data_IF_814930041014
#
_entry.id   IF_814930041014
#
_cell.length_a   1.000
_cell.length_b   1.000
_cell.length_c   1.000
_cell.angle_alpha   90.00
_cell.angle_beta   90.00
_cell.angle_gamma   90.00
#
_symmetry.space_group_name_H-M   'P 1'
#
loop_
_entity.id
_entity.type
_entity.pdbx_description
1 polymer ?
#
# COMPACT_ATOMS: atom_id res chain seq x y z
N UNK A 1 -4.58 32.40 13.64
CA UNK A 1 -3.54 31.79 14.00
C UNK A 1 -3.60 30.91 12.65
N UNK A 2 -2.47 31.41 11.56
CA UNK A 2 -2.39 30.52 10.27
C UNK A 2 -1.94 29.27 10.29
N UNK A 3 -2.81 28.37 10.12
CA UNK A 3 -2.81 27.11 10.68
C UNK A 3 -1.90 26.03 8.96
N UNK A 4 -1.24 25.32 9.39
CA UNK A 4 0.16 24.18 8.51
C UNK A 4 -1.07 23.59 7.86
N UNK A 5 -0.72 22.72 6.56
CA UNK A 5 -1.68 22.04 5.72
C UNK A 5 -1.96 20.83 5.96
N UNK A 6 -0.69 20.06 7.27
CA UNK A 6 -1.03 18.79 7.80
C UNK A 6 -2.25 18.96 9.34
N UNK A 7 -2.27 20.28 9.49
CA UNK A 7 -2.92 20.48 10.76
C UNK A 7 -4.45 20.31 10.59
N UNK A 8 -4.85 20.57 9.13
CA UNK A 8 -6.08 20.75 8.35
C UNK A 8 -6.11 19.29 7.32
N UNK A 9 -5.20 18.40 7.46
CA UNK A 9 -5.79 17.67 6.46
C UNK A 9 -6.98 16.95 6.78
N UNK A 10 -7.56 16.83 5.45
CA UNK A 10 -8.78 15.88 5.62
C UNK A 10 -8.80 14.37 5.46
N UNK A 11 -7.55 13.90 5.22
CA UNK A 11 -7.50 12.05 5.51
C UNK A 11 -7.07 11.92 6.73
N UNK A 12 -7.40 10.34 6.69
CA UNK A 12 -7.30 9.85 8.26
C UNK A 12 -5.58 9.42 8.36
N UNK A 13 -4.97 10.15 8.08
CA UNK A 13 -3.22 10.29 8.34
C UNK A 13 -2.75 10.92 9.72
N UNK A 14 -2.08 10.43 10.49
CA UNK A 14 -1.62 10.45 11.57
C UNK A 14 0.05 11.35 11.18
N UNK A 15 -0.07 12.57 11.84
CA UNK A 15 1.26 13.11 11.60
C UNK A 15 2.01 13.24 13.18
N UNK A 16 3.55 13.23 12.74
CA UNK A 16 4.27 13.33 13.84
C UNK A 16 5.47 14.55 13.26
N UNK A 17 6.10 15.00 14.69
CA UNK A 17 7.89 15.55 14.69
C UNK A 17 7.03 16.53 13.08
N UNK A 18 6.09 17.90 13.91
CA UNK A 18 5.71 18.62 13.11
C UNK A 18 5.17 18.49 11.29
N UNK A 19 4.70 17.43 10.93
CA UNK A 19 4.30 16.97 9.68
C UNK A 19 5.46 16.41 9.28
N UNK A 20 6.59 16.18 9.68
CA UNK A 20 8.16 15.38 9.09
C UNK A 20 7.95 13.79 9.28
N UNK A 21 7.14 13.50 9.78
CA UNK A 21 6.75 11.83 9.78
C UNK A 21 5.08 11.79 9.69
N UNK A 22 4.47 10.87 8.59
CA UNK A 22 3.10 10.50 8.02
C UNK A 22 2.85 9.06 7.99
N UNK A 23 1.71 9.07 9.34
CA UNK A 23 1.37 7.68 9.23
C UNK A 23 -0.02 7.16 8.77
N UNK A 24 -0.54 6.01 8.44
CA UNK A 24 -1.55 5.59 8.44
C UNK A 24 -2.49 5.61 9.48
N UNK A 25 -4.13 5.55 9.72
CA UNK A 25 -4.46 5.55 10.54
C UNK A 25 -4.11 4.15 11.52
N UNK A 26 -3.99 2.93 11.04
CA UNK A 26 -3.70 1.86 11.62
C UNK A 26 -2.11 1.70 12.42
N UNK A 27 -1.62 3.06 12.56
CA UNK A 27 -0.15 3.43 12.86
C UNK A 27 0.13 2.22 14.08
N UNK A 28 -1.05 1.92 15.00
CA UNK A 28 -0.68 1.24 16.14
C UNK A 28 -0.59 -0.22 16.08
N UNK A 29 -0.64 -1.07 14.64
CA UNK A 29 -0.52 -2.04 14.64
C UNK A 29 1.81 -1.94 14.29
N UNK A 30 2.22 -0.64 14.20
CA UNK A 30 3.51 -1.35 13.91
C UNK A 30 4.52 -1.41 15.58
N UNK A 31 3.71 -1.12 16.83
CA UNK A 31 4.38 -1.78 17.74
C UNK A 31 4.38 -3.61 18.06
N UNK A 32 2.73 -4.29 17.03
CA UNK A 32 3.31 -5.62 17.22
C UNK A 32 4.36 -5.98 15.90
N UNK A 33 4.32 -5.67 15.34
CA UNK A 33 5.60 -5.76 13.83
C UNK A 33 6.66 -5.60 14.53
N UNK A 34 6.92 -4.56 15.63
CA UNK A 34 8.43 -3.89 15.93
C UNK A 34 8.35 -5.12 16.99
N UNK A 35 7.58 -5.80 17.96
CA UNK A 35 7.69 -6.50 19.12
C UNK A 35 8.42 -8.37 17.93
N UNK A 36 7.52 -8.38 16.98
CA UNK A 36 7.89 -9.88 15.88
C UNK A 36 8.76 -9.68 15.70
N UNK A 37 9.60 -8.52 15.47
CA UNK A 37 11.25 -9.00 15.30
C UNK A 37 12.58 -8.56 16.07
N UNK A 38 11.44 -7.54 17.90
CA UNK A 38 12.74 -7.51 18.11
C UNK A 38 12.75 -8.57 19.38
N UNK A 39 11.45 -9.06 19.76
CA UNK A 39 11.67 -9.98 20.79
C UNK A 39 12.18 -11.05 20.48
N UNK A 40 12.22 -12.13 18.88
CA UNK A 40 13.11 -13.25 18.39
C UNK A 40 14.46 -12.77 18.49
N UNK A 41 14.84 -11.57 17.79
CA UNK A 41 16.33 -10.89 18.04
C UNK A 41 16.69 -11.30 19.53
N UNK A 42 16.46 -10.55 20.41
CA UNK A 42 16.48 -10.68 22.17
C UNK A 42 16.49 -12.24 22.05
N UNK A 43 16.06 -12.85 22.23
CA UNK A 43 15.87 -14.42 22.71
C UNK A 43 16.89 -15.47 21.85
N UNK A 44 17.25 -14.66 20.99
CA UNK A 44 18.25 -15.13 20.15
C UNK A 44 19.89 -14.87 20.46
N UNK A 45 19.96 -13.61 20.60
CA UNK A 45 21.26 -12.42 21.18
C UNK A 45 21.45 -13.52 22.41
N UNK A 46 20.58 -13.34 23.16
CA UNK A 46 20.61 -13.78 24.59
C UNK A 46 21.24 -15.37 24.91
N UNK A 47 20.25 -16.20 24.18
CA UNK A 47 20.20 -17.60 24.36
C UNK A 47 21.21 -18.68 23.63
N UNK A 48 21.18 -17.72 22.37
CA UNK A 48 21.97 -18.62 20.72
C UNK A 48 23.27 -18.19 20.19
N UNK A 49 23.64 -16.71 20.11
CA UNK A 49 24.44 -16.26 19.89
C UNK A 49 25.59 -16.07 21.31
N UNK A 50 25.25 -15.81 22.46
CA UNK A 50 25.99 -16.08 23.99
C UNK A 50 26.56 -17.53 24.00
N UNK A 51 26.28 -18.48 23.47
CA UNK A 51 26.64 -19.84 23.25
C UNK A 51 27.84 -19.84 22.27
N UNK A 52 27.46 -19.08 20.73
CA UNK A 52 27.93 -19.29 19.77
C UNK A 52 29.63 -18.29 20.10
N UNK A 53 29.62 -17.15 21.02
CA UNK A 53 30.65 -16.44 21.59
C UNK A 53 31.38 -16.77 22.27
N UNK A 54 31.02 -18.71 23.26
CA UNK A 54 32.17 -19.13 23.63
C UNK A 54 32.55 -20.12 22.88
N UNK A 55 32.17 -20.35 21.91
CA UNK A 55 32.40 -21.61 21.02
C UNK A 55 33.59 -21.23 20.09
N UNK A 56 33.41 -20.08 19.70
CA UNK A 56 34.21 -19.20 18.56
C UNK A 56 35.21 -18.18 19.40
N UNK A 57 35.98 -18.61 20.14
CA UNK A 57 36.55 -17.03 20.73
C UNK A 57 37.88 -17.02 19.72
N UNK A 58 38.42 -18.09 18.91
CA UNK A 58 39.46 -17.84 17.75
C UNK A 58 39.02 -16.78 16.62
N UNK A 59 39.89 -15.64 16.76
CA UNK A 59 39.14 -14.15 15.84
C UNK A 59 37.86 -13.42 16.24
N UNK A 60 37.67 -13.52 17.48
CA UNK A 60 36.56 -12.81 17.79
C UNK A 60 35.16 -13.22 16.77
N UNK A 61 34.67 -14.47 16.12
CA UNK A 61 33.85 -14.58 15.26
C UNK A 61 32.86 -14.65 15.86
N UNK A 62 32.55 -14.95 17.03
CA UNK A 62 31.12 -14.48 18.31
C UNK A 62 30.57 -13.26 18.17
N UNK A 63 31.51 -12.55 18.48
CA UNK A 63 31.35 -11.07 18.43
C UNK A 63 31.11 -10.35 16.96
N UNK A 64 31.29 -10.51 16.43
CA UNK A 64 30.82 -10.62 14.96
C UNK A 64 29.27 -11.00 14.37
N UNK A 65 29.12 -12.17 14.96
CA UNK A 65 27.62 -12.52 14.79
C UNK A 65 26.89 -12.01 15.41
N UNK A 66 27.01 -11.41 16.64
CA UNK A 66 26.15 -10.67 17.48
C UNK A 66 26.01 -9.39 16.39
N UNK A 67 27.51 -8.54 16.09
CA UNK A 67 27.52 -7.39 15.71
C UNK A 67 26.20 -6.87 14.65
N UNK A 68 26.38 -8.73 13.60
CA UNK A 68 25.60 -8.37 12.47
C UNK A 68 24.21 -8.56 12.39
N UNK A 69 24.23 -9.29 13.97
CA UNK A 69 22.58 -9.48 14.05
C UNK A 69 21.87 -8.18 14.36
N UNK A 70 22.55 -7.60 15.25
CA UNK A 70 22.14 -6.31 15.90
C UNK A 70 22.56 -5.05 14.74
N UNK A 71 23.18 -5.48 13.76
CA UNK A 71 23.02 -4.17 12.64
C UNK A 71 22.35 -4.15 11.62
N UNK A 72 21.88 -5.32 11.40
CA UNK A 72 20.72 -5.63 10.72
C UNK A 72 19.55 -5.82 10.77
N UNK A 73 19.07 -6.08 12.08
CA UNK A 73 17.35 -5.66 12.87
C UNK A 73 17.62 -4.52 12.68
N UNK A 74 18.36 -3.72 13.11
CA UNK A 74 18.51 -2.03 13.25
C UNK A 74 18.28 -1.45 11.84
N UNK A 75 18.64 -2.30 10.53
CA UNK A 75 18.67 -1.71 9.15
C UNK A 75 17.07 -2.10 8.75
N UNK A 76 16.37 -3.27 9.46
CA UNK A 76 15.15 -4.00 9.20
C UNK A 76 14.38 -3.03 10.27
N UNK A 77 14.39 -2.55 11.15
CA UNK A 77 13.86 -1.60 11.50
C UNK A 77 13.71 -0.10 11.20
N UNK A 78 14.62 0.23 10.39
CA UNK A 78 14.87 2.09 9.51
C UNK A 78 13.83 1.88 8.73
N UNK A 79 13.95 0.36 7.93
CA UNK A 79 13.11 0.26 6.83
C UNK A 79 11.70 0.49 6.70
N UNK A 80 11.42 -0.44 8.09
CA UNK A 80 10.12 -0.92 8.51
C UNK A 80 9.59 0.97 8.57
N UNK A 81 9.98 1.95 9.58
CA UNK A 81 10.05 3.42 10.00
C UNK A 81 9.96 3.73 8.64
N UNK A 82 10.65 3.72 7.30
CA UNK A 82 10.88 4.30 6.65
C UNK A 82 9.94 4.17 5.16
N UNK A 83 8.63 2.88 5.60
CA UNK A 83 7.77 2.62 4.75
C UNK A 83 6.73 3.14 5.81
N UNK A 84 6.62 3.19 6.82
CA UNK A 84 4.84 3.33 7.53
C UNK A 84 4.92 4.77 7.94
N UNK A 85 5.75 5.74 8.42
CA UNK A 85 6.23 7.01 8.64
C UNK A 85 6.53 7.93 7.71
N UNK A 86 6.18 7.95 5.78
CA UNK A 86 6.50 8.79 5.21
C UNK A 86 5.09 8.66 4.26
N UNK A 87 4.71 9.99 3.93
CA UNK A 87 3.88 9.87 2.46
C UNK A 87 4.31 8.46 1.41
N UNK A 88 3.14 8.13 1.06
CA UNK A 88 3.03 6.86 0.07
C UNK A 88 2.53 7.09 -1.31
N UNK A 89 2.80 8.16 -1.16
CA UNK A 89 2.39 8.73 -2.77
C UNK A 89 1.18 9.82 -3.22
N UNK A 90 0.24 10.39 -1.92
CA UNK A 90 -0.57 11.38 -1.78
C UNK A 90 -1.21 12.17 -2.71
N UNK A 91 -2.15 11.83 -3.65
CA UNK A 91 -2.45 12.90 -4.27
C UNK A 91 -3.35 14.33 -3.68
N UNK A 92 -2.44 14.96 -4.04
CA UNK A 92 -3.75 16.17 -3.54
C UNK A 92 -4.81 16.23 -3.92
N UNK A 93 -6.12 16.83 -3.14
CA UNK A 93 -7.46 17.06 -3.23
C UNK A 93 -7.54 17.87 -4.01
N UNK A 94 -8.40 18.37 -5.33
CA UNK A 94 -8.81 18.99 -5.82
C UNK A 94 -9.85 20.34 -4.50
N UNK A 95 -10.18 21.52 -5.08
CA UNK A 95 -11.04 22.36 -3.90
C UNK A 95 -12.64 22.41 -4.77
N UNK A 96 -12.25 21.64 -5.92
CA UNK A 96 -13.57 22.05 -6.77
C UNK A 96 -13.82 20.84 -8.17
N UNK A 97 -14.41 20.22 -7.98
CA UNK A 97 -14.50 18.76 -9.37
C UNK A 97 -13.91 19.65 -10.80
N UNK A 98 -12.90 18.64 -11.29
CA UNK A 98 -12.48 19.33 -12.77
C UNK A 98 -13.07 19.63 -13.55
N UNK A 99 -13.33 20.82 -14.01
CA UNK A 99 -14.14 21.23 -15.55
C UNK A 99 -13.91 20.54 -16.59
N UNK A 100 -15.22 20.35 -17.15
CA UNK A 100 -15.11 19.37 -18.79
C UNK A 100 -14.55 19.95 -19.48
N UNK A 101 -13.28 19.35 -20.27
CA UNK A 101 -13.13 20.43 -21.35
C UNK A 101 -14.34 20.00 -22.52
N UNK A 102 -14.64 21.60 -22.85
CA UNK A 102 -15.75 20.99 -23.90
C UNK A 102 -15.09 20.73 -25.42
N UNK A 103 -13.99 20.53 -25.15
CA UNK A 103 -13.33 20.50 -26.86
C UNK A 103 -13.63 18.65 -27.30
N UNK A 104 -13.87 17.34 -26.18
CA UNK A 104 -14.37 16.60 -26.51
C UNK A 104 -15.88 16.48 -26.90
N UNK A 105 -16.99 17.00 -26.64
CA UNK A 105 -18.21 16.76 -27.06
C UNK A 105 -19.10 16.97 -28.35
N UNK A 106 -18.02 17.12 -29.23
CA UNK A 106 -18.58 17.36 -30.51
C UNK A 106 -19.08 16.20 -31.10
N UNK A 107 -19.15 14.87 -30.34
CA UNK A 107 -19.25 13.61 -30.78
C UNK A 107 -20.67 13.16 -30.79
N UNK A 108 -21.94 13.86 -30.12
CA UNK A 108 -23.08 13.61 -29.57
C UNK A 108 -23.80 14.37 -30.28
N UNK A 109 -23.82 15.55 -31.29
CA UNK A 109 -25.27 16.32 -31.33
C UNK A 109 -26.47 15.08 -31.60
N UNK A 110 -27.31 14.61 -30.76
CA UNK A 110 -28.61 14.36 -30.68
C UNK A 110 -29.50 15.58 -30.88
N UNK A 111 -30.38 15.59 -31.29
CA UNK A 111 -31.30 16.85 -31.57
C UNK A 111 -32.80 16.24 -30.17
N UNK A 112 -33.33 17.29 -29.60
CA UNK A 112 -34.19 17.55 -29.17
C UNK A 112 -34.65 17.24 -27.65
N UNK A 113 -34.72 17.96 -26.81
CA UNK A 113 -35.43 18.40 -25.57
C UNK A 113 -34.68 19.22 -24.69
N UNK A 114 -35.51 20.01 -24.33
CA UNK A 114 -35.32 21.02 -22.63
C UNK A 114 -35.16 19.96 -21.65
N UNK A 115 -33.83 19.25 -21.14
CA UNK A 115 -33.97 19.75 -19.84
C UNK A 115 -32.25 20.36 -19.67
N UNK A 116 -31.91 20.85 -18.80
CA UNK A 116 -31.10 21.51 -18.51
C UNK A 116 -30.03 20.41 -17.68
N UNK A 117 -29.10 19.59 -18.71
CA UNK A 117 -28.30 18.52 -18.27
C UNK A 117 -27.65 19.20 -16.48
N UNK A 118 -27.59 18.72 -15.71
CA UNK A 118 -26.64 18.84 -14.32
C UNK A 118 -25.76 17.63 -15.05
N UNK A 119 -24.00 18.40 -15.20
CA UNK A 119 -23.21 18.27 -16.05
C UNK A 119 -22.39 16.74 -15.17
N UNK A 120 -23.26 15.33 -15.02
CA UNK A 120 -22.87 14.08 -14.26
C UNK A 120 -21.21 14.22 -14.73
N UNK A 121 -20.19 15.01 -14.15
CA UNK A 121 -18.97 14.19 -14.97
C UNK A 121 -18.83 12.94 -15.10
N UNK A 122 -18.40 12.21 -16.57
CA UNK A 122 -18.32 11.39 -16.61
C UNK A 122 -17.48 10.21 -15.82
N UNK A 123 -17.65 9.35 -15.31
CA UNK A 123 -17.04 8.28 -14.12
C UNK A 123 -15.99 7.92 -14.50
N UNK A 124 -15.47 7.90 -16.08
CA UNK A 124 -14.11 7.78 -16.84
C UNK A 124 -13.69 8.78 -17.43
N UNK A 125 -11.99 8.40 -17.62
CA UNK A 125 -11.54 9.65 -18.45
C UNK A 125 -10.43 8.84 -19.34
N UNK A 126 -10.74 8.58 -20.61
CA UNK A 126 -9.28 8.04 -21.25
C UNK A 126 -8.10 9.01 -21.44
N UNK A 127 -7.08 8.40 -20.69
CA UNK A 127 -5.64 9.26 -20.63
C UNK A 127 -4.78 8.23 -21.44
N UNK A 128 -3.76 8.97 -22.22
CA UNK A 128 -2.86 8.34 -22.86
C UNK A 128 -1.46 8.07 -22.01
N UNK A 129 -0.92 6.57 -22.24
CA UNK A 129 -0.23 5.95 -21.09
C UNK A 129 0.41 5.51 -22.34
N UNK A 130 1.69 5.51 -22.33
CA UNK A 130 3.14 4.93 -23.36
C UNK A 130 1.93 4.68 -24.96
N UNK A 131 1.38 5.36 -25.42
CA UNK A 131 0.44 5.78 -27.05
C UNK A 131 -0.68 4.37 -26.45
N UNK A 132 -0.58 3.93 -25.23
CA UNK A 132 -2.13 3.49 -25.07
C UNK A 132 -2.99 4.14 -24.52
N UNK A 133 -4.01 4.17 -24.96
CA UNK A 133 -5.47 4.69 -24.05
C UNK A 133 -5.12 3.49 -22.28
N UNK A 134 -5.51 4.42 -21.58
CA UNK A 134 -6.25 3.82 -20.33
C UNK A 134 -7.16 4.35 -19.56
N UNK A 135 -8.59 4.02 -19.53
CA UNK A 135 -9.36 4.22 -18.57
C UNK A 135 -9.00 4.76 -16.61
N UNK A 136 -9.34 6.13 -16.97
CA UNK A 136 -8.80 6.44 -15.48
C UNK A 136 -10.59 6.60 -14.90
N UNK A 137 -10.38 6.45 -13.44
CA UNK A 137 -12.10 6.65 -12.90
C UNK A 137 -11.50 7.64 -12.09
N UNK A 138 -12.99 8.47 -12.21
CA UNK A 138 -12.79 10.26 -11.12
C UNK A 138 -13.11 9.17 -9.09
N UNK A 139 -12.47 10.25 -8.97
CA UNK A 139 -12.85 10.14 -7.21
C UNK A 139 -13.73 11.39 -6.32
N UNK A 140 -14.71 10.75 -6.17
CA UNK A 140 -15.62 11.81 -5.27
C UNK A 140 -15.12 12.84 -4.69
N UNK A 141 -14.24 11.82 -3.28
CA UNK A 141 -14.12 12.13 -2.15
C UNK A 141 -13.00 13.12 -1.98
N UNK A 142 -12.12 12.79 -3.29
CA UNK A 142 -10.79 13.83 -3.46
C UNK A 142 -11.19 14.68 -4.70
N UNK A 143 -12.17 14.88 -5.27
CA UNK A 143 -12.94 15.53 -6.40
C UNK A 143 -11.70 15.56 -7.81
N UNK A 144 -11.24 14.16 -8.13
CA UNK A 144 -10.18 14.37 -9.07
C UNK A 144 -10.51 13.10 -9.78
N UNK A 145 -9.95 13.17 -11.53
CA UNK A 145 -9.71 12.46 -11.63
C UNK A 145 -8.53 11.38 -11.75
N UNK A 146 -8.53 10.29 -11.17
CA UNK A 146 -7.16 9.53 -10.56
C UNK A 146 -6.16 9.23 -11.72
N UNK A 147 -5.05 9.74 -11.37
CA UNK A 147 -4.01 9.51 -12.36
C UNK A 147 -3.72 8.09 -12.29
N UNK A 148 -3.11 7.83 -13.57
CA UNK A 148 -3.22 6.38 -13.94
C UNK A 148 -2.05 5.56 -12.55
N UNK A 149 -2.87 4.11 -12.93
CA UNK A 149 -2.20 3.49 -11.31
C UNK A 149 -2.40 3.99 -10.14
N UNK A 150 -3.17 5.39 -9.83
CA UNK A 150 -3.66 5.69 -8.75
C UNK A 150 -4.98 5.13 -8.08
N UNK A 151 -5.49 4.82 -7.02
CA UNK A 151 -6.60 4.07 -6.45
C UNK A 151 -6.71 5.19 -4.92
N UNK A 152 -7.77 5.04 -4.52
CA UNK A 152 -8.31 5.67 -3.24
C UNK A 152 -8.76 4.57 -2.52
N UNK A 153 -8.03 4.81 -1.62
CA UNK A 153 -8.14 4.04 -0.18
C UNK A 153 -8.89 4.29 0.35
N UNK A 154 -9.88 3.90 1.12
CA UNK A 154 -10.75 4.33 2.36
C UNK A 154 -10.39 4.30 3.56
N UNK A 155 -9.29 3.11 3.92
CA UNK A 155 -8.86 3.09 5.10
C UNK A 155 -8.05 4.47 5.69
N UNK A 156 -7.67 4.83 4.65
CA UNK A 156 -6.18 5.97 4.80
C UNK A 156 -7.16 7.41 4.54
N UNK A 157 -8.74 7.33 3.58
CA UNK A 157 -9.20 8.54 3.13
C UNK A 157 -8.23 9.26 1.88
N UNK A 158 -7.56 8.25 1.54
CA UNK A 158 -6.92 9.30 0.47
C UNK A 158 -6.47 8.00 -1.23
N UNK A 159 -6.78 9.50 -2.40
CA UNK A 159 -5.62 9.01 -3.63
C UNK A 159 -4.63 8.78 -3.33
N UNK A 160 -4.02 7.60 -3.57
CA UNK A 160 -2.53 6.85 -3.52
C UNK A 160 -1.78 6.82 -4.93
N UNK A 161 -0.44 6.95 -5.18
CA UNK A 161 -0.14 7.18 -6.49
C UNK A 161 0.62 5.83 -6.78
N UNK A 162 0.34 5.40 -7.78
CA UNK A 162 1.11 3.93 -7.94
C UNK A 162 0.75 3.13 -6.87
N UNK A 163 -0.87 2.89 -6.33
CA UNK A 163 -1.14 1.98 -5.14
C UNK A 163 -0.88 0.82 -5.07
N UNK A 164 -0.71 0.12 -4.56
CA UNK A 164 0.08 -1.29 -4.47
C UNK A 164 -1.33 -1.78 -3.04
N UNK A 165 -1.36 -1.55 -1.72
CA UNK A 165 -2.17 -1.80 -1.02
C UNK A 165 -2.01 -1.42 -0.29
N UNK A 166 -3.32 -1.13 0.83
CA UNK A 166 -3.25 -1.27 2.15
C UNK A 166 -2.07 -2.05 2.97
N UNK A 167 -1.53 -2.03 4.11
CA UNK A 167 -1.06 -3.11 4.59
C UNK A 167 -1.47 -2.67 6.08
N UNK A 168 -1.87 -3.83 6.64
CA UNK A 168 -2.03 -3.22 8.36
C UNK A 168 -0.93 -3.86 9.21
N UNK A 169 0.26 -4.23 8.20
CA UNK A 169 1.07 -4.83 9.77
C UNK A 169 2.37 -3.52 9.59
N UNK A 170 2.48 -2.49 8.48
CA UNK A 170 3.12 -0.91 8.41
C UNK A 170 2.12 -0.09 8.75
N UNK A 171 0.84 -0.13 9.11
CA UNK A 171 -0.26 0.75 9.59
C UNK A 171 -0.30 1.72 8.56
N UNK A 172 0.27 1.51 7.06
CA UNK A 172 -0.38 2.30 6.06
C UNK A 172 -0.01 1.94 4.51
N UNK A 173 -0.73 2.73 3.96
CA UNK A 173 -0.73 2.60 2.31
C UNK A 173 0.73 2.42 1.85
N UNK A 174 0.76 1.32 0.67
CA UNK A 174 2.03 0.96 0.08
C UNK A 174 1.65 1.69 -1.74
N UNK A 175 2.64 2.53 -1.77
CA UNK A 175 2.40 3.30 -3.28
C UNK A 175 3.68 3.70 -3.79
N UNK A 176 3.72 4.72 -4.38
CA UNK A 176 4.69 4.54 -5.06
C UNK A 176 6.18 5.61 -4.55
N UNK A 177 5.87 6.19 -3.44
CA UNK A 177 7.14 7.05 -2.26
C UNK A 177 7.67 5.93 -1.55
N UNK A 178 6.89 4.98 -1.18
CA UNK A 178 7.52 4.40 -0.38
C UNK A 178 7.63 2.37 -0.50
N UNK A 179 7.05 2.10 -1.77
CA UNK A 179 7.61 0.72 -2.44
C UNK A 179 8.64 -0.05 -2.00
N UNK A 180 9.75 1.08 -2.66
CA UNK A 180 10.99 0.48 -2.49
C UNK A 180 11.50 0.23 -1.22
N UNK A 181 10.95 0.60 -0.33
CA UNK A 181 11.50 0.41 0.90
C UNK A 181 10.89 -1.25 2.02
N UNK A 182 9.44 -0.82 1.72
CA UNK A 182 8.61 -2.06 1.77
C UNK A 182 9.16 -3.10 0.96
N UNK A 183 9.60 -3.37 -0.02
CA UNK A 183 9.84 -4.62 -0.64
C UNK A 183 11.92 -4.80 0.46
N UNK A 184 12.23 -4.10 0.01
CA UNK A 184 13.74 -4.26 1.34
C UNK A 184 13.34 -4.71 2.99
N UNK A 185 12.59 -3.87 3.35
CA UNK A 185 11.77 -4.39 4.67
C UNK A 185 11.72 -5.78 4.46
N UNK A 186 10.10 -6.24 3.86
CA UNK A 186 9.68 -7.54 3.76
C UNK A 186 11.31 -8.71 3.19
N UNK A 187 11.55 -8.53 2.31
CA UNK A 187 13.13 -9.45 2.00
C UNK A 187 14.36 -9.46 2.86
N UNK A 188 14.38 -8.02 3.64
CA UNK A 188 15.52 -8.55 4.48
C UNK A 188 14.84 -8.74 5.98
N UNK A 189 13.30 -8.81 6.01
CA UNK A 189 13.15 -9.51 7.61
C UNK A 189 13.00 -11.19 6.94
N UNK A 190 12.73 -11.55 5.42
CA UNK A 190 13.48 -12.93 5.12
C UNK A 190 14.82 -13.31 5.90
N UNK A 191 15.17 -12.42 4.81
CA UNK A 191 16.68 -12.72 5.51
C UNK A 191 17.12 -12.61 6.54
N UNK A 192 16.69 -11.65 7.67
CA UNK A 192 17.06 -11.94 8.83
C UNK A 192 16.11 -13.43 9.43
N UNK A 193 15.40 -13.53 9.20
CA UNK A 193 14.17 -15.18 9.51
C UNK A 193 15.63 -16.49 9.11
N UNK A 194 16.20 -15.99 7.96
CA UNK A 194 16.69 -17.18 7.51
C UNK A 194 18.20 -17.21 8.27
N UNK A 195 18.90 -16.15 8.59
CA UNK A 195 19.86 -16.05 9.62
C UNK A 195 19.75 -16.41 10.67
N UNK A 196 18.74 -16.09 11.38
CA UNK A 196 18.80 -16.45 12.90
C UNK A 196 17.96 -18.08 12.75
N UNK A 197 17.57 -18.55 11.82
CA UNK A 197 17.24 -20.09 11.79
C UNK A 197 18.54 -21.04 11.45
N UNK A 198 19.21 -20.16 10.44
CA UNK A 198 20.47 -20.90 10.25
C UNK A 198 21.31 -20.94 11.31
N UNK A 199 21.91 -20.05 11.79
CA UNK A 199 22.91 -19.38 13.48
C UNK A 199 22.08 -20.59 14.41
N UNK A 200 20.67 -20.60 14.97
CA UNK A 200 20.12 -21.40 15.63
C UNK A 200 20.22 -22.86 15.26
N UNK A 201 20.29 -23.49 14.09
CA UNK A 201 20.76 -25.13 13.58
C UNK A 201 22.24 -24.93 13.82
N UNK A 202 22.70 -23.94 13.52
CA UNK A 202 24.76 -24.32 13.84
C UNK A 202 24.97 -24.30 15.16
N UNK A 203 24.07 -23.83 16.16
CA UNK A 203 23.96 -24.01 17.65
C UNK A 203 23.85 -25.37 18.11
N UNK A 204 22.29 -26.05 17.49
CA UNK A 204 22.05 -27.25 17.68
C UNK A 204 23.28 -28.52 17.72
N UNK A 205 23.69 -28.23 16.33
CA UNK A 205 24.54 -28.59 15.79
C UNK A 205 25.99 -28.83 16.59
N UNK A 206 26.30 -27.87 16.76
CA UNK A 206 27.37 -27.96 17.79
C UNK A 206 27.08 -28.93 19.21
N UNK A 207 25.82 -28.23 19.79
CA UNK A 207 25.55 -29.07 20.88
C UNK A 207 25.75 -30.81 20.79
N UNK A 208 24.99 -30.95 19.24
CA UNK A 208 24.78 -32.37 19.17
C UNK A 208 26.33 -32.95 19.27
N UNK A 209 27.19 -32.42 18.13
CA UNK A 209 28.40 -33.64 18.20
C UNK A 209 29.31 -33.23 19.66
N UNK A 210 29.15 -32.21 20.96
CA UNK A 210 29.37 -32.03 22.19
C UNK A 210 28.57 -33.50 23.10
N UNK A 211 26.81 -33.74 23.18
CA UNK A 211 26.23 -34.38 23.76
C UNK A 211 25.86 -35.37 23.23
N UNK A 212 26.10 -35.56 21.79
CA UNK A 212 26.26 -36.85 21.23
C UNK A 212 24.92 -37.23 20.80
N UNK A 213 23.96 -36.65 20.86
CA UNK A 213 22.21 -36.76 20.17
C UNK A 213 21.57 -35.65 20.05
N UNK A 214 21.09 -35.59 18.90
CA UNK A 214 20.10 -34.60 18.34
C UNK A 214 18.86 -33.98 19.58
N UNK A 215 18.23 -35.80 20.27
CA UNK A 215 17.15 -35.08 21.36
C UNK A 215 18.37 -34.20 22.41
N UNK A 216 19.34 -34.58 22.99
CA UNK A 216 19.78 -33.92 23.95
C UNK A 216 20.51 -32.61 23.88
N UNK A 217 20.78 -32.24 22.40
CA UNK A 217 20.65 -30.94 22.24
C UNK A 217 19.50 -30.03 22.02
N UNK A 218 18.79 -30.52 21.65
CA UNK A 218 17.16 -29.82 22.02
C UNK A 218 16.83 -29.44 22.97
N UNK A 219 16.87 -30.35 24.28
CA UNK A 219 16.96 -30.43 25.47
C UNK A 219 18.04 -29.67 25.86
N UNK A 220 19.04 -29.54 25.35
CA UNK A 220 20.18 -27.87 26.02
C UNK A 220 19.56 -27.04 25.67
N UNK A 221 19.58 -26.39 24.25
CA UNK A 221 18.81 -24.94 23.89
C UNK A 221 17.47 -25.18 23.12
N UNK A 222 16.56 -25.22 24.12
CA UNK A 222 15.19 -25.16 23.61
C UNK A 222 14.47 -23.76 22.96
N UNK A 223 15.27 -22.62 23.14
CA UNK A 223 15.38 -21.06 23.19
C UNK A 223 15.78 -21.38 21.35
N UNK A 224 16.33 -22.57 20.70
CA UNK A 224 16.96 -22.52 19.60
C UNK A 224 15.74 -23.36 18.43
N UNK A 225 15.20 -24.17 18.77
CA UNK A 225 14.14 -24.87 18.39
C UNK A 225 13.25 -23.69 18.25
N UNK A 226 12.76 -23.07 19.66
CA UNK A 226 11.05 -22.36 19.36
C UNK A 226 11.83 -21.26 18.25
N UNK A 227 13.05 -20.85 17.79
CA UNK A 227 13.42 -19.75 17.07
C UNK A 227 13.44 -20.19 15.74
N UNK A 228 13.85 -21.85 15.86
CA UNK A 228 13.76 -22.42 14.39
C UNK A 228 12.33 -22.92 13.78
N UNK A 229 11.41 -23.01 14.74
CA UNK A 229 9.79 -22.80 14.62
C UNK A 229 9.60 -21.85 14.04
N UNK A 230 9.77 -21.26 15.01
CA UNK A 230 9.43 -19.48 14.82
C UNK A 230 9.95 -19.16 13.11
N UNK A 231 11.16 -18.86 13.38
CA UNK A 231 11.67 -18.38 11.60
C UNK A 231 11.02 -19.28 10.84
N UNK A 232 10.56 -20.69 10.97
CA UNK A 232 10.03 -21.23 9.51
C UNK A 232 9.01 -21.11 9.13
N UNK A 233 7.80 -21.06 10.06
CA UNK A 233 6.44 -20.50 9.97
C UNK A 233 6.30 -18.96 9.70
N UNK A 234 7.30 -18.38 9.88
CA UNK A 234 7.59 -16.62 9.00
C UNK A 234 7.84 -16.56 8.09
N UNK A 235 8.77 -17.49 7.71
CA UNK A 235 9.30 -17.64 6.11
C UNK A 235 8.79 -17.81 5.13
N UNK A 236 7.54 -18.96 5.58
CA UNK A 236 6.56 -18.89 4.56
C UNK A 236 5.47 -17.67 4.22
N UNK A 237 5.35 -17.12 5.19
CA UNK A 237 4.85 -15.71 5.27
C UNK A 237 5.62 -14.62 4.16
N UNK A 238 6.85 -14.01 4.92
CA UNK A 238 7.48 -13.06 4.49
C UNK A 238 8.38 -13.67 3.21
N UNK A 239 8.78 -14.98 3.24
CA UNK A 239 9.65 -15.34 1.72
C UNK A 239 8.54 -15.65 0.86
N UNK A 240 7.22 -16.05 1.06
CA UNK A 240 6.17 -16.22 0.11
C UNK A 240 5.37 -14.57 -0.67
N UNK A 241 5.58 -13.83 0.10
CA UNK A 241 5.45 -12.59 -0.14
C UNK A 241 6.55 -11.75 -0.90
N UNK A 242 7.99 -11.73 -0.41
CA UNK A 242 9.15 -11.32 -1.44
C UNK A 242 9.11 -12.43 -2.84
N UNK A 243 9.04 -13.12 -2.78
CA UNK A 243 8.52 -13.84 -3.91
C UNK A 243 7.61 -13.12 -4.70
N UNK A 244 6.60 -13.68 -4.77
CA UNK A 244 4.94 -12.52 -4.92
C UNK A 244 5.61 -11.28 -5.85
N UNK A 245 6.15 -10.57 -4.93
CA UNK A 245 6.66 -9.27 -5.38
C UNK A 245 7.80 -9.04 -6.32
N UNK A 246 8.48 -10.28 -6.01
CA UNK A 246 9.52 -9.94 -6.99
C UNK A 246 9.11 -10.12 -8.36
N UNK A 247 8.14 -11.05 -8.14
CA UNK A 247 7.25 -11.59 -9.76
C UNK A 247 6.18 -10.03 -10.13
N UNK A 248 6.21 -9.40 -9.51
CA UNK A 248 5.13 -8.30 -9.69
C UNK A 248 6.26 -6.97 -10.25
N UNK A 249 7.01 -6.77 -9.90
CA UNK A 249 8.03 -6.08 -9.81
C UNK A 249 8.95 -6.71 -11.51
N UNK A 250 9.16 -7.88 -11.54
CA UNK A 250 9.67 -8.24 -12.95
C UNK A 250 8.29 -7.82 -14.01
N UNK A 251 7.05 -7.99 -13.83
CA UNK A 251 6.04 -7.60 -14.43
C UNK A 251 5.50 -6.22 -14.82
N UNK A 252 6.20 -5.17 -13.66
CA UNK A 252 5.74 -3.95 -13.68
C UNK A 252 4.42 -4.04 -13.24
N UNK A 253 3.81 -4.67 -12.29
CA UNK A 253 2.65 -4.47 -11.84
C UNK A 253 2.11 -4.08 -10.58
N UNK A 254 1.30 -3.32 -9.90
CA UNK A 254 1.10 -3.64 -8.61
C UNK A 254 0.29 -4.86 -8.13
N UNK A 255 0.49 -4.71 -6.82
CA UNK A 255 -0.71 -6.34 -6.47
C UNK A 255 -1.67 -5.69 -6.91
N UNK A 256 -2.68 -4.42 -6.36
CA UNK A 256 -3.78 -3.73 -6.94
C UNK A 256 -4.31 -4.03 -8.68
N UNK A 257 -3.19 -3.82 -8.80
CA UNK A 257 -3.14 -4.30 -10.65
C UNK A 257 -3.80 -5.86 -11.06
N UNK A 258 -2.47 -6.73 -10.31
CA UNK A 258 -3.07 -7.70 -10.13
C UNK A 258 -4.01 -8.55 -10.22
N UNK A 259 -4.70 -8.52 -8.97
CA UNK A 259 -5.98 -8.95 -8.39
C UNK A 259 -6.85 -8.12 -9.20
N UNK A 260 -6.97 -6.95 -10.02
CA UNK A 260 -8.20 -5.95 -10.29
C UNK A 260 -8.41 -6.49 -12.14
N UNK A 261 -6.76 -6.34 -12.72
CA UNK A 261 -6.98 -6.56 -13.98
C UNK A 261 -6.61 -7.83 -14.66
N UNK A 262 -5.68 -8.65 -13.49
CA UNK A 262 -5.01 -9.75 -14.05
C UNK A 262 -6.04 -10.79 -15.19
N UNK A 263 -7.48 -10.53 -14.70
CA UNK A 263 -8.15 -11.36 -15.39
C UNK A 263 -8.25 -10.62 -17.18
N UNK A 264 -8.26 -9.86 -17.30
CA UNK A 264 -8.23 -8.85 -18.59
C UNK A 264 -7.25 -8.68 -19.48
N UNK A 265 -7.42 -9.32 -20.45
CA UNK A 265 -6.24 -10.28 -21.38
C UNK A 265 -5.59 -9.04 -22.57
N UNK A 266 -5.23 -7.97 -21.59
CA UNK A 266 -4.22 -6.61 -22.29
C UNK A 266 -2.82 -6.99 -21.97
N UNK A 267 -2.00 -6.69 -22.93
CA UNK A 267 -0.70 -6.62 -22.76
C UNK A 267 -0.33 -5.07 -22.08
N UNK A 268 0.48 -5.59 -20.50
CA UNK A 268 0.83 -4.56 -19.36
C UNK A 268 1.68 -3.59 -20.30
N UNK A 269 1.33 -2.14 -20.46
CA UNK A 269 1.38 -0.88 -21.24
C UNK A 269 2.79 -0.66 -20.38
N UNK A 270 2.76 -0.86 -19.17
CA UNK A 270 3.91 -0.26 -18.33
C UNK A 270 5.25 -1.37 -18.24
N UNK A 271 5.00 -2.59 -18.74
CA UNK A 271 6.28 -3.61 -18.58
C UNK A 271 6.88 -3.08 -19.59
N UNK A 272 8.41 -2.90 -19.31
CA UNK A 272 9.49 -2.33 -20.08
C UNK A 272 11.16 -3.57 -20.14
N UNK A 273 10.09 -4.74 -20.10
CA UNK A 273 11.27 -5.58 -19.82
C UNK A 273 11.94 -5.81 -18.38
N UNK A 274 11.57 -7.19 -17.66
CA UNK A 274 12.15 -7.45 -16.31
C UNK A 274 13.30 -6.55 -15.25
N UNK A 275 14.29 -6.41 -16.00
CA UNK A 275 15.99 -5.92 -15.97
C UNK A 275 15.30 -4.15 -15.74
N UNK A 276 14.82 -3.50 -16.95
CA UNK A 276 14.61 -2.49 -16.82
C UNK A 276 13.29 -1.64 -15.53
N UNK A 277 12.52 -2.59 -15.19
CA UNK A 277 11.43 -2.86 -14.52
C UNK A 277 12.15 -2.94 -12.88
N UNK A 278 13.02 -3.50 -12.51
CA UNK A 278 13.88 -3.88 -11.61
C UNK A 278 14.72 -2.50 -11.16
N UNK A 279 15.46 -1.83 -12.22
CA UNK A 279 16.54 -0.92 -12.20
C UNK A 279 15.25 0.15 -11.86
N UNK A 280 13.74 0.83 -12.47
CA UNK A 280 13.05 1.53 -11.87
C UNK A 280 12.42 1.54 -10.77
N UNK A 281 12.31 0.47 -10.15
CA UNK A 281 12.12 0.39 -8.25
C UNK A 281 13.26 0.39 -7.39
N UNK A 282 14.65 0.25 -8.24
CA UNK A 282 15.39 -0.04 -6.68
C UNK A 282 16.76 1.48 -7.55
N UNK A 283 16.45 1.78 -8.68
CA UNK A 283 17.85 2.59 -8.91
C UNK A 283 17.50 3.95 -9.04
N UNK A 284 15.80 4.38 -9.50
CA UNK A 284 15.49 5.62 -9.74
C UNK A 284 15.48 6.63 -8.78
N UNK A 285 15.29 7.94 -8.92
CA UNK A 285 15.17 9.07 -7.98
C UNK A 285 13.64 8.92 -7.50
N UNK A 286 13.77 8.81 -5.89
CA UNK A 286 11.68 9.40 -5.87
C UNK A 286 11.83 10.26 -6.10
N UNK A 287 10.86 10.52 -6.59
CA UNK A 287 9.74 11.52 -6.99
C UNK A 287 9.51 12.93 -5.50
N UNK A 288 9.89 13.81 -5.23
CA UNK A 288 8.91 14.66 -4.34
C UNK A 288 7.59 14.61 -4.17
N UNK A 289 7.31 14.83 -2.80
CA UNK A 289 6.01 14.89 -2.41
C UNK A 289 5.30 15.59 -2.92
N UNK A 290 3.81 15.30 -3.39
CA UNK A 290 3.03 16.44 -4.19
C UNK A 290 2.19 17.31 -3.55
N UNK A 291 1.98 16.96 -1.87
CA UNK A 291 1.48 17.81 -0.85
C UNK A 291 2.88 18.07 0.18
N UNK A 292 2.56 19.97 -0.04
CA UNK A 292 3.33 20.68 1.09
C UNK A 292 2.51 20.53 2.60
N UNK A 293 3.13 19.38 3.58
CA UNK A 293 2.24 19.18 4.52
C UNK A 293 2.67 20.34 5.34
N UNK A 294 3.62 21.17 5.42
CA UNK A 294 4.43 22.05 6.25
C UNK A 294 4.58 23.14 5.76
N UNK A 295 3.73 23.40 4.59
CA UNK A 295 3.58 24.38 4.23
C UNK A 295 2.13 25.53 5.12
N UNK A 296 1.72 27.11 5.19
CA UNK A 296 0.86 27.53 5.55
C UNK A 296 -0.36 27.13 4.39
N UNK A 297 -1.38 27.02 5.15
CA UNK A 297 -2.96 26.75 4.28
C UNK A 297 -2.79 28.45 3.35
N UNK A 298 -3.07 28.70 2.62
CA UNK A 298 -3.28 29.66 1.48
C UNK A 298 -5.00 29.99 2.34
N UNK A 299 -5.20 30.90 3.03
CA UNK A 299 -6.44 31.36 3.03
C UNK A 299 -6.68 32.12 1.43
N UNK A 300 -7.24 31.03 0.83
CA UNK A 300 -7.79 32.07 -0.43
C UNK A 300 -9.26 32.53 -0.03
N UNK A 301 -8.90 34.14 -0.14
CA UNK A 301 -9.95 35.41 0.19
C UNK A 301 -11.24 34.40 -0.96
N UNK A 302 -12.37 34.67 -0.04
CA UNK A 302 -13.66 34.25 -1.11
C UNK A 302 -13.63 35.52 -2.09
N UNK A 303 -13.49 34.69 -3.49
CA UNK A 303 -13.47 35.58 -4.79
C UNK A 303 -14.78 36.28 -4.72
N UNK A 304 -15.16 37.11 -4.67
CA UNK A 304 -16.29 38.01 -4.75
C UNK A 304 -17.39 37.06 -5.46
N UNK A 305 -18.87 37.09 -4.75
CA UNK A 305 -19.38 36.56 -6.01
C UNK A 305 -19.83 37.58 -7.44
N UNK A 306 -19.33 36.49 -8.45
CA UNK A 306 -19.68 37.32 -9.61
C UNK A 306 -20.83 37.56 -10.16
N UNK A 307 -21.43 38.83 -9.65
CA UNK A 307 -22.68 39.41 -9.75
C UNK A 307 -23.45 39.00 -11.20
N UNK A 308 -23.96 37.62 -11.32
CA UNK A 308 -25.03 37.35 -13.01
C UNK A 308 -25.73 38.31 -12.31
N UNK A 309 -26.55 39.62 -12.49
CA UNK A 309 -27.38 40.38 -12.61
C UNK A 309 -28.22 39.98 -13.78
N UNK A 310 -29.42 39.33 -13.31
CA UNK A 310 -30.52 38.97 -14.23
C UNK A 310 -31.62 38.23 -13.47
N UNK A 311 -32.72 39.45 -12.83
CA UNK A 311 -33.73 39.08 -12.98
C UNK A 311 -34.81 38.22 -13.46
N UNK A 312 -35.03 37.53 -13.18
CA UNK A 312 -36.47 37.12 -13.62
C UNK A 312 -37.48 36.72 -11.89
N UNK A 313 -38.31 37.17 -12.35
CA UNK A 313 -39.19 36.50 -11.15
C UNK A 313 -40.19 35.32 -11.88
N UNK A 314 -40.28 34.41 -11.26
CA UNK A 314 -41.60 33.68 -10.97
C UNK A 314 -41.83 32.60 -9.74
N UNK A 315 -42.72 33.37 -8.76
CA UNK A 315 -43.65 32.58 -8.27
C UNK A 315 -43.79 31.36 -6.98
N UNK A 316 -44.43 31.66 -6.05
CA UNK A 316 -44.30 29.91 -5.06
C UNK A 316 -45.06 29.35 -5.90
N UNK A 317 -44.54 27.71 -5.16
CA UNK A 317 -45.46 27.04 -4.79
C UNK A 317 -44.97 25.69 -4.29
N UNK A 318 -44.96 25.46 -2.92
CA UNK A 318 -45.41 24.29 -2.39
C UNK A 318 -44.08 23.31 -2.26
N UNK A 319 -44.36 22.30 -1.04
CA UNK A 319 -43.67 20.65 -0.71
C UNK A 319 -42.61 20.72 -0.41
N UNK A 320 -42.33 20.44 1.06
CA UNK A 320 -41.25 19.67 1.99
C UNK A 320 -41.45 18.32 1.32
N UNK A 321 -40.46 17.48 0.72
CA UNK A 321 -40.04 16.01 1.75
C UNK A 321 -38.55 15.31 1.47
N UNK A 322 -38.30 15.40 1.98
CA UNK A 322 -36.85 13.91 2.58
C UNK A 322 -36.87 12.96 2.16
N UNK A 323 -36.67 12.29 1.13
CA UNK A 323 -36.55 10.96 1.09
C UNK A 323 -35.52 10.49 0.91
N UNK A 324 -35.25 8.73 1.72
CA UNK A 324 -33.96 8.72 2.22
C UNK A 324 -33.76 7.21 1.24
N UNK A 325 -32.41 6.89 1.39
CA UNK A 325 -31.54 5.81 1.17
C UNK A 325 -32.18 4.35 0.76
N UNK A 326 -32.60 3.62 -0.37
CA UNK A 326 -32.76 2.30 -0.39
C UNK A 326 -31.66 2.17 -1.51
N UNK A 327 -30.40 1.47 -1.55
CA UNK A 327 -29.43 0.88 -2.73
C UNK A 327 -28.68 0.06 -2.08
N UNK A 328 -29.55 -1.06 -2.02
CA UNK A 328 -28.93 -2.50 -1.72
C UNK A 328 -29.70 -3.78 -2.12
N UNK A 329 -30.71 -3.58 -2.60
CA UNK A 329 -31.70 -4.70 -2.78
C UNK A 329 -31.33 -5.08 -4.54
N UNK A 330 -30.50 -4.51 -5.16
CA UNK A 330 -30.57 -4.70 -6.44
C UNK A 330 -29.31 -5.46 -6.93
N UNK A 331 -27.93 -5.25 -5.72
CA UNK A 331 -27.14 -5.59 -6.27
C UNK A 331 -27.18 -7.30 -5.95
N UNK A 332 -28.01 -7.75 -4.89
CA UNK A 332 -28.21 -9.52 -4.35
C UNK A 332 -28.98 -10.28 -5.89
N UNK A 333 -30.03 -9.36 -6.58
CA UNK A 333 -30.70 -9.51 -7.96
C UNK A 333 -30.36 -10.46 -9.05
N UNK A 334 -29.20 -9.37 -9.45
CA UNK A 334 -28.01 -9.65 -10.24
C UNK A 334 -26.90 -10.40 -10.06
N UNK A 335 -26.56 -11.04 -8.66
CA UNK A 335 -26.36 -11.71 -8.48
C UNK A 335 -26.30 -13.28 -8.58
N UNK A 336 -28.01 -13.32 -8.35
CA UNK A 336 -28.35 -14.78 -8.85
C UNK A 336 -28.85 -14.96 -9.95
N UNK A 337 -29.04 -13.96 -10.58
CA UNK A 337 -28.84 -14.40 -12.29
C UNK A 337 -27.54 -14.33 -12.77
N UNK A 338 -26.81 -14.16 -12.35
CA UNK A 338 -25.27 -14.51 -12.78
C UNK A 338 -25.11 -15.78 -12.74
N UNK A 339 -25.68 -16.48 -11.60
CA UNK A 339 -25.47 -17.72 -11.34
C UNK A 339 -26.01 -18.75 -11.87
N UNK A 340 -27.49 -18.30 -12.09
CA UNK A 340 -28.64 -19.09 -12.87
C UNK A 340 -27.94 -19.59 -13.99
N UNK A 341 -27.25 -18.34 -14.96
CA UNK A 341 -27.22 -18.73 -16.36
C UNK A 341 -25.68 -19.53 -16.34
N UNK A 342 -24.61 -19.74 -15.79
CA UNK A 342 -23.43 -20.44 -15.29
C UNK A 342 -23.42 -21.47 -14.96
N UNK A 343 -25.05 -22.22 -14.53
CA UNK A 343 -25.45 -23.64 -14.52
C UNK A 343 -25.85 -24.15 -15.47
N UNK A 344 -26.78 -23.23 -16.48
CA UNK A 344 -27.28 -23.69 -17.80
C UNK A 344 -25.89 -23.77 -19.10
N UNK A 345 -25.37 -23.30 -18.83
CA UNK A 345 -24.07 -23.26 -20.14
C UNK A 345 -23.27 -24.54 -19.86
N UNK A 346 -23.26 -24.92 -18.16
CA UNK A 346 -22.48 -25.99 -17.97
C UNK A 346 -22.27 -27.50 -18.09
N UNK A 347 -23.93 -27.07 -18.10
CA UNK A 347 -25.06 -28.59 -18.37
C UNK A 347 -25.48 -28.66 -20.08
N UNK A 348 -25.26 -27.92 -21.07
CA UNK A 348 -25.03 -27.83 -22.26
C UNK A 348 -24.17 -28.34 -23.10
N UNK A 349 -22.84 -28.52 -22.55
CA UNK A 349 -21.66 -28.92 -22.90
C UNK A 349 -20.75 -30.59 -22.30
N UNK A 350 -21.74 -31.21 -22.04
CA UNK A 350 -21.91 -32.43 -21.46
C UNK A 350 -22.70 -33.45 -22.51
#
# INVERSE_FOLDING_TARGET
MAKLVYQVWKGRNIFLFNGRLIFGPDAKSLVVTILLIVVPVIIFCTNVAKNLLHEFPTYNAGYVILAIVILFTIYVLVLLLLTSARDPGIVPRNLHPPEEDIYDSSASLDVGGRQTPTPRLPRTKDVLVNGKHVKVKYCETCMLYRPPRCSHCSVCDNCVERFDHHCPWVGQCIGLRNYRYFFLFVSSSALLCIFVFAMSAVNIKLLMDDYGTVWKAMKKSPASVILMGYCFFFLWFVGGLTCFHLYLIGRNQTTYENFRYGARNGPNVYNRGCLINFLEVFCTRMKPSRNKFRSLVREQSSMPPVRLAREINIDDSDGFRRAKVEDNLDIENDLSKISERRNVEEADNI
#
